data_IF_771136962665
#
_entry.id   IF_771136962665
#
_cell.length_a   1.000
_cell.length_b   1.000
_cell.length_c   1.000
_cell.angle_alpha   90.00
_cell.angle_beta   90.00
_cell.angle_gamma   90.00
#
_symmetry.space_group_name_H-M   'P 1'
#
loop_
_entity.id
_entity.type
_entity.pdbx_description
1 polymer ?
#
# COMPACT_ATOMS: atom_id res chain seq x y z
N UNK A 1 21.27 15.32 17.74
CA UNK A 1 21.53 17.23 18.43
C UNK A 1 23.14 16.91 18.12
N UNK A 2 23.27 16.23 17.20
CA UNK A 2 23.79 17.14 15.67
C UNK A 2 22.59 17.69 15.45
N UNK A 3 22.80 18.84 15.26
CA UNK A 3 21.76 20.00 14.52
C UNK A 3 22.45 20.42 13.00
N UNK A 4 22.32 19.77 12.00
CA UNK A 4 22.88 20.02 10.74
C UNK A 4 21.55 20.67 9.71
N UNK A 5 21.49 21.95 9.91
CA UNK A 5 20.90 23.16 8.85
C UNK A 5 20.86 22.50 7.21
N UNK A 6 20.96 21.85 7.29
CA UNK A 6 21.42 21.47 5.66
C UNK A 6 20.71 20.56 4.77
N UNK A 7 19.79 20.15 3.67
CA UNK A 7 19.18 19.05 2.95
C UNK A 7 20.82 17.94 3.05
N UNK A 8 20.40 16.64 3.21
CA UNK A 8 21.34 15.53 2.94
C UNK A 8 21.14 14.82 1.87
N UNK A 9 21.23 15.33 0.77
CA UNK A 9 21.88 14.71 -0.51
C UNK A 9 23.13 13.91 -0.49
N UNK A 10 22.98 12.11 -0.19
CA UNK A 10 24.48 11.52 -0.42
C UNK A 10 24.25 10.69 -2.01
N UNK A 11 24.46 11.14 -2.73
CA UNK A 11 24.78 10.58 -4.37
C UNK A 11 25.88 9.73 -4.45
N UNK A 12 26.06 8.45 -4.35
CA UNK A 12 27.19 7.80 -4.00
C UNK A 12 27.51 6.97 -5.30
N UNK A 13 28.76 8.14 -5.62
CA UNK A 13 29.54 7.70 -6.56
C UNK A 13 30.44 6.74 -6.12
N UNK A 14 30.46 5.54 -5.72
CA UNK A 14 30.69 3.84 -5.62
C UNK A 14 31.66 4.06 -4.23
N UNK A 15 31.43 4.25 -3.28
CA UNK A 15 32.14 4.09 -2.32
C UNK A 15 31.17 4.71 -0.51
N UNK A 16 30.75 3.86 -0.04
CA UNK A 16 30.22 3.72 1.23
C UNK A 16 29.45 5.21 1.79
N UNK A 17 27.75 4.05 1.57
CA UNK A 17 26.59 4.28 2.35
C UNK A 17 26.10 3.06 1.67
N UNK A 18 26.62 1.54 1.92
CA UNK A 18 25.79 0.25 1.42
C UNK A 18 24.98 -0.66 2.36
N UNK A 19 24.70 0.64 3.93
CA UNK A 19 24.01 -0.03 4.66
C UNK A 19 23.77 1.22 5.52
N UNK A 20 22.76 1.75 6.33
CA UNK A 20 22.70 2.59 7.34
C UNK A 20 22.17 1.20 8.63
N UNK A 21 22.85 1.16 9.55
CA UNK A 21 22.97 0.50 10.59
C UNK A 21 21.80 1.33 11.34
N UNK A 22 21.85 2.65 11.71
CA UNK A 22 20.71 3.30 12.75
C UNK A 22 21.48 5.04 12.37
N UNK A 23 20.12 5.66 12.18
CA UNK A 23 20.05 6.81 11.80
C UNK A 23 19.06 7.66 12.78
N UNK A 24 19.19 8.45 13.27
CA UNK A 24 18.20 9.22 14.07
C UNK A 24 18.09 11.09 14.24
N UNK A 25 17.00 11.70 13.14
CA UNK A 25 17.62 13.15 13.04
C UNK A 25 16.56 13.52 13.35
N UNK A 26 16.05 15.36 13.39
CA UNK A 26 15.93 15.84 14.19
C UNK A 26 15.58 17.27 13.82
N UNK A 27 14.33 17.69 13.28
CA UNK A 27 14.41 19.43 12.12
C UNK A 27 15.39 19.33 11.07
N UNK A 28 15.13 18.13 10.54
CA UNK A 28 15.94 18.02 9.10
C UNK A 28 15.31 18.60 7.70
N UNK A 29 15.89 18.73 6.73
CA UNK A 29 15.55 19.41 5.73
C UNK A 29 14.73 18.53 4.74
N UNK A 30 15.86 17.98 3.55
CA UNK A 30 15.25 16.32 2.71
C UNK A 30 16.37 15.44 2.94
N UNK A 31 16.18 14.26 3.22
CA UNK A 31 16.56 13.52 3.06
C UNK A 31 16.75 12.41 1.97
N UNK A 32 17.78 12.54 0.68
CA UNK A 32 17.88 11.52 -0.29
C UNK A 32 18.73 11.11 -0.59
N UNK A 33 18.76 9.45 -0.60
CA UNK A 33 19.79 8.37 -0.88
C UNK A 33 19.33 7.81 -2.16
N UNK A 34 20.26 7.79 -2.97
CA UNK A 34 20.34 6.91 -3.80
C UNK A 34 21.60 6.01 -4.51
N UNK A 35 21.13 4.81 -4.64
CA UNK A 35 22.29 3.68 -5.09
C UNK A 35 22.13 3.22 -6.41
N UNK A 36 23.26 3.26 -7.37
CA UNK A 36 23.23 3.14 -8.51
C UNK A 36 23.68 1.38 -8.85
N UNK A 37 23.95 0.85 -8.10
CA UNK A 37 24.87 -0.44 -7.75
C UNK A 37 24.26 -1.46 -7.82
N UNK A 38 23.98 -1.95 -5.89
CA UNK A 38 23.95 -3.08 -5.82
C UNK A 38 23.11 -3.44 -4.75
N UNK A 39 22.52 -2.07 -3.93
CA UNK A 39 21.91 -2.66 -2.37
C UNK A 39 21.45 -1.24 -2.27
N UNK A 40 20.75 -0.62 -1.82
CA UNK A 40 20.77 0.32 -0.51
C UNK A 40 19.58 -0.56 0.31
N UNK A 41 20.40 -0.32 1.36
CA UNK A 41 19.88 -1.19 3.08
C UNK A 41 20.27 0.15 4.40
N UNK A 42 18.70 -0.45 4.98
CA UNK A 42 18.33 0.78 5.93
C UNK A 42 17.94 -0.09 7.04
N UNK A 43 18.67 -0.44 8.37
CA UNK A 43 18.43 -0.90 9.50
C UNK A 43 17.49 -0.72 10.03
N UNK A 44 17.70 0.73 10.60
CA UNK A 44 16.45 1.36 11.33
C UNK A 44 16.45 2.82 11.69
N UNK A 45 15.87 3.54 10.53
CA UNK A 45 15.27 5.28 10.59
C UNK A 45 14.71 5.84 11.35
N UNK A 46 14.91 6.53 11.86
CA UNK A 46 14.15 7.43 12.78
C UNK A 46 14.25 9.23 12.65
N UNK A 47 13.49 10.00 12.36
CA UNK A 47 13.25 10.62 11.51
C UNK A 47 12.05 11.60 11.74
N UNK A 48 12.32 13.04 12.49
CA UNK A 48 11.15 14.14 13.14
C UNK A 48 11.09 15.40 12.95
N UNK A 49 10.18 16.03 12.31
CA UNK A 49 9.77 17.28 11.85
C UNK A 49 10.97 17.77 10.74
N UNK A 50 10.63 16.35 9.55
CA UNK A 50 11.85 16.58 8.33
C UNK A 50 10.92 16.93 7.43
N UNK A 51 11.57 17.40 6.14
CA UNK A 51 10.78 18.18 5.22
C UNK A 51 10.78 16.93 4.05
N UNK A 52 11.13 15.68 4.09
CA UNK A 52 10.88 14.35 3.32
C UNK A 52 11.95 13.52 3.41
N UNK A 53 11.61 12.08 3.61
CA UNK A 53 12.53 11.28 2.93
C UNK A 53 12.37 10.70 1.54
N UNK A 54 13.40 10.46 0.83
CA UNK A 54 13.78 9.46 -0.47
C UNK A 54 14.81 8.55 -0.65
N UNK A 55 14.47 7.31 -0.75
CA UNK A 55 15.16 6.14 -0.72
C UNK A 55 14.97 5.83 -3.06
N UNK A 56 16.18 6.01 -3.52
CA UNK A 56 16.21 5.06 -4.77
C UNK A 56 16.80 4.15 -4.76
N UNK A 57 16.60 2.89 -4.87
CA UNK A 57 17.78 2.13 -5.98
C UNK A 57 17.65 2.00 -7.27
N UNK A 58 19.00 1.89 -8.44
CA UNK A 58 18.76 1.39 -9.61
C UNK A 58 19.61 0.18 -9.35
N UNK A 59 19.44 -0.52 -8.72
CA UNK A 59 20.56 -1.55 -8.08
C UNK A 59 20.18 -2.77 -8.39
N UNK A 60 19.99 -3.68 -7.30
CA UNK A 60 19.65 -5.13 -7.22
C UNK A 60 18.33 -5.30 -6.39
N UNK A 61 18.44 -4.28 -5.14
CA UNK A 61 17.30 -4.67 -4.01
C UNK A 61 17.21 -3.03 -3.19
N UNK A 62 16.41 -2.67 -2.79
CA UNK A 62 16.12 -1.61 -1.75
C UNK A 62 15.53 -2.41 -0.37
N UNK A 63 15.94 -2.30 0.32
CA UNK A 63 15.97 -3.22 1.44
C UNK A 63 15.71 -2.42 3.19
N UNK A 64 14.90 -2.02 3.46
CA UNK A 64 14.16 -1.00 4.53
C UNK A 64 13.92 -2.29 5.59
N UNK A 65 14.40 -2.41 6.96
CA UNK A 65 13.80 -2.87 8.23
C UNK A 65 12.99 -2.57 8.94
N UNK A 66 13.46 -1.12 9.34
CA UNK A 66 13.10 -0.44 10.56
C UNK A 66 12.78 0.98 10.04
N UNK A 67 12.01 1.72 9.89
CA UNK A 67 11.15 3.11 9.58
C UNK A 67 10.26 4.15 9.91
N UNK A 68 10.85 5.15 10.83
CA UNK A 68 9.83 5.59 11.77
C UNK A 68 9.56 7.14 10.92
N UNK A 69 8.37 7.85 10.63
CA UNK A 69 8.37 8.93 10.54
C UNK A 69 7.66 9.51 11.18
N UNK A 70 7.67 11.06 11.44
CA UNK A 70 6.94 12.01 12.60
C UNK A 70 6.65 13.16 12.21
N UNK A 71 5.66 13.87 11.67
CA UNK A 71 5.73 15.39 11.09
C UNK A 71 6.76 15.32 9.97
N UNK A 72 6.59 14.77 9.23
CA UNK A 72 7.13 14.40 7.91
C UNK A 72 6.40 15.30 6.54
N UNK A 73 7.12 15.71 5.70
CA UNK A 73 6.70 16.35 4.17
C UNK A 73 6.38 14.85 3.22
N UNK A 74 6.52 13.83 3.48
CA UNK A 74 6.29 12.60 2.67
C UNK A 74 7.39 11.49 2.65
N UNK A 75 7.14 10.61 2.46
CA UNK A 75 8.19 9.14 2.15
C UNK A 75 7.75 8.57 0.95
N UNK A 76 8.98 8.79 -0.10
CA UNK A 76 9.23 7.90 -1.25
C UNK A 76 10.19 6.81 -1.71
N UNK A 77 9.81 5.76 -1.83
CA UNK A 77 10.61 4.60 -1.86
C UNK A 77 10.73 3.46 -3.32
N UNK A 78 11.58 3.70 -4.37
CA UNK A 78 11.65 3.20 -5.70
C UNK A 78 12.44 2.12 -5.86
N UNK A 79 12.42 1.32 -6.21
CA UNK A 79 13.98 0.15 -7.05
C UNK A 79 13.09 -0.24 -8.68
N UNK A 80 13.98 0.60 -9.84
CA UNK A 80 14.38 0.55 -10.81
C UNK A 80 14.63 -1.35 -11.09
N UNK A 81 15.04 -2.07 -10.86
CA UNK A 81 15.21 -3.46 -11.15
C UNK A 81 14.79 -4.46 -10.90
N UNK A 82 14.83 -4.94 -8.97
CA UNK A 82 14.00 -6.12 -9.50
C UNK A 82 13.30 -6.40 -7.64
N UNK A 83 13.76 -5.60 -6.67
CA UNK A 83 12.76 -5.72 -5.61
C UNK A 83 12.94 -4.44 -4.29
N UNK A 84 11.97 -4.73 -4.11
CA UNK A 84 11.31 -3.60 -2.98
C UNK A 84 11.03 -4.18 -1.66
N UNK A 85 11.89 -4.38 -0.67
CA UNK A 85 11.64 -4.89 0.27
C UNK A 85 11.49 -4.09 1.61
N UNK A 86 10.01 -4.02 2.34
CA UNK A 86 10.09 -3.33 3.83
C UNK A 86 9.54 -4.09 5.06
N UNK A 87 10.03 -4.81 6.30
CA UNK A 87 9.34 -4.75 7.01
C UNK A 87 8.51 -4.03 7.97
N UNK A 88 9.01 -3.04 8.25
CA UNK A 88 8.31 -2.60 9.64
C UNK A 88 8.36 -0.49 8.96
N UNK A 89 7.10 -0.41 8.25
CA UNK A 89 7.10 1.51 8.37
C UNK A 89 5.35 1.80 9.19
N UNK A 90 6.20 2.66 9.95
CA UNK A 90 5.31 3.58 10.52
C UNK A 90 5.58 5.21 10.40
N UNK A 91 4.54 5.53 10.29
CA UNK A 91 4.34 7.11 9.41
C UNK A 91 3.21 7.71 10.47
N UNK A 92 3.64 8.96 11.28
CA UNK A 92 2.63 9.62 12.16
C UNK A 92 2.86 11.56 11.18
N UNK A 93 1.05 11.81 10.93
CA UNK A 93 1.12 12.94 10.78
C UNK A 93 2.52 13.50 9.38
N UNK A 94 2.30 12.27 8.00
CA UNK A 94 2.87 12.70 7.19
C UNK A 94 2.02 12.79 6.01
N UNK A 95 2.23 13.62 4.86
CA UNK A 95 2.41 14.25 3.72
C UNK A 95 1.93 12.95 2.60
N UNK A 96 2.23 11.95 2.82
CA UNK A 96 2.03 10.79 2.09
C UNK A 96 3.33 9.55 2.10
N UNK A 97 2.67 8.09 1.62
CA UNK A 97 3.81 7.37 1.52
C UNK A 97 3.03 7.19 -0.30
N UNK A 98 4.55 6.72 -0.82
CA UNK A 98 4.50 5.90 -1.98
C UNK A 98 5.54 4.70 -2.32
N UNK A 99 5.64 3.53 -2.73
CA UNK A 99 6.28 2.64 -2.63
C UNK A 99 6.39 2.29 -4.54
N UNK A 100 7.21 2.35 -5.04
CA UNK A 100 7.00 1.78 -6.34
C UNK A 100 8.29 1.07 -6.87
N UNK A 101 8.03 -0.47 -7.23
CA UNK A 101 8.83 -1.02 -7.80
C UNK A 101 8.52 -1.60 -9.28
N UNK A 102 9.62 -0.61 -10.30
CA UNK A 102 9.63 -1.31 -11.57
C UNK A 102 10.37 -2.61 -11.97
N UNK A 103 10.48 -3.39 -10.75
CA UNK A 103 11.44 -4.34 -10.56
C UNK A 103 11.11 -6.17 -10.65
N UNK A 104 10.40 -6.84 -9.88
CA UNK A 104 10.40 -7.95 -9.74
C UNK A 104 8.78 -8.32 -8.39
N UNK A 105 9.08 -7.42 -7.65
CA UNK A 105 7.95 -7.94 -6.24
C UNK A 105 8.76 -6.55 -5.69
N UNK A 106 7.27 -6.29 -4.97
CA UNK A 106 7.07 -5.16 -3.93
C UNK A 106 6.89 -5.90 -2.46
N UNK A 107 7.91 -5.86 -1.75
CA UNK A 107 7.25 -7.03 -0.04
C UNK A 107 6.90 -5.88 0.66
N UNK A 108 5.98 -5.66 1.05
CA UNK A 108 6.00 -5.06 2.74
C UNK A 108 5.10 -5.56 3.57
N UNK A 109 5.82 -6.06 4.93
CA UNK A 109 5.36 -7.13 5.89
C UNK A 109 4.37 -6.41 6.86
N UNK A 110 4.80 -5.00 7.48
CA UNK A 110 3.97 -4.34 8.31
C UNK A 110 4.14 -2.69 8.15
N UNK A 111 3.03 -2.21 7.95
CA UNK A 111 2.95 -0.85 6.99
C UNK A 111 1.72 -0.25 8.43
N UNK A 112 2.05 1.00 9.32
CA UNK A 112 1.15 1.61 9.91
C UNK A 112 0.88 3.27 9.53
N UNK A 113 -0.03 3.51 8.90
CA UNK A 113 0.14 5.23 8.87
C UNK A 113 -1.15 5.59 9.88
N UNK A 114 -0.65 6.48 10.76
CA UNK A 114 -1.85 7.82 11.71
C UNK A 114 -1.74 8.86 10.93
N UNK A 115 -3.30 9.52 10.36
CA UNK A 115 -3.35 11.17 9.78
C UNK A 115 -2.11 11.52 8.70
N UNK A 116 -2.51 10.70 7.88
CA UNK A 116 -1.49 10.91 6.33
C UNK A 116 -2.54 10.87 5.10
N UNK A 117 -1.82 11.84 4.63
CA UNK A 117 -2.27 12.44 3.56
C UNK A 117 -2.39 11.51 2.13
N UNK A 118 -1.84 9.87 2.29
CA UNK A 118 -2.65 9.06 1.12
C UNK A 118 -1.01 7.58 1.20
N UNK A 119 -1.55 6.56 0.93
CA UNK A 119 -0.73 5.49 0.67
C UNK A 119 -0.84 4.91 -0.93
N UNK A 120 0.22 4.99 -1.68
CA UNK A 120 0.43 4.39 -2.70
C UNK A 120 1.45 3.08 -3.27
N UNK A 121 0.89 2.06 -3.36
CA UNK A 121 1.93 1.10 -3.67
C UNK A 121 1.68 0.54 -5.21
N UNK A 122 3.02 0.30 -5.90
CA UNK A 122 3.06 0.34 -7.17
C UNK A 122 4.05 -0.80 -7.48
N UNK A 123 3.64 -1.75 -8.14
CA UNK A 123 4.78 -2.89 -9.06
C UNK A 123 4.44 -3.12 -10.39
N UNK A 124 4.88 -2.84 -10.77
CA UNK A 124 4.93 -2.81 -12.60
C UNK A 124 5.67 -4.17 -13.50
N UNK A 125 5.85 -5.15 -12.76
CA UNK A 125 6.40 -6.19 -13.28
C UNK A 125 5.83 -7.58 -12.98
N UNK A 126 5.35 -8.28 -11.66
CA UNK A 126 5.26 -9.12 -11.19
C UNK A 126 4.58 -9.81 -10.00
N UNK A 127 4.86 -8.88 -8.80
CA UNK A 127 3.98 -9.45 -7.74
C UNK A 127 4.67 -8.15 -6.57
N UNK A 128 3.09 -7.94 -6.61
CA UNK A 128 3.15 -7.06 -5.00
C UNK A 128 2.61 -7.39 -4.07
N UNK A 129 3.15 -7.91 -2.72
CA UNK A 129 2.75 -8.15 -1.67
C UNK A 129 2.77 -7.55 -0.54
N UNK A 130 1.58 -7.65 0.25
CA UNK A 130 1.41 -6.76 1.48
C UNK A 130 0.69 -7.48 2.60
N UNK A 131 1.94 -7.48 3.75
CA UNK A 131 1.34 -8.79 4.81
C UNK A 131 0.17 -8.00 5.71
N UNK A 132 0.57 -7.04 6.54
CA UNK A 132 -0.17 -6.21 7.57
C UNK A 132 -0.01 -4.66 6.69
N UNK A 133 -1.39 -3.67 6.48
CA UNK A 133 -1.67 -2.56 6.10
C UNK A 133 -2.49 -1.99 6.91
N UNK A 134 -2.48 -1.53 8.13
CA UNK A 134 -2.87 -0.46 9.06
C UNK A 134 -3.08 0.88 8.78
N UNK A 135 -4.16 1.78 8.39
CA UNK A 135 -4.36 3.29 7.87
C UNK A 135 -5.52 3.56 8.81
N UNK A 136 -5.37 4.90 9.37
CA UNK A 136 -6.46 5.55 10.84
C UNK A 136 -6.19 7.06 10.27
N UNK A 137 -7.08 7.65 10.16
CA UNK A 137 -7.30 9.31 9.22
C UNK A 137 -6.60 9.29 8.18
N UNK A 138 -6.57 8.72 7.14
CA UNK A 138 -5.93 8.32 6.04
C UNK A 138 -6.41 9.24 4.35
N UNK A 139 -6.17 9.66 3.83
CA UNK A 139 -6.61 10.61 2.36
C UNK A 139 -6.99 9.74 1.41
N UNK A 140 -6.68 8.32 1.63
CA UNK A 140 -6.94 6.91 0.53
C UNK A 140 -5.75 6.36 0.40
N UNK A 141 -6.16 5.05 0.40
CA UNK A 141 -5.13 3.91 0.11
C UNK A 141 -5.57 3.03 -1.64
N UNK A 142 -4.33 3.24 -2.30
CA UNK A 142 -4.45 2.87 -3.57
C UNK A 142 -3.20 1.46 -3.68
N UNK A 143 -3.12 0.35 -4.02
CA UNK A 143 -2.64 -0.63 -4.55
C UNK A 143 -3.06 -0.87 -6.01
N UNK A 144 -1.94 -0.92 -6.92
CA UNK A 144 -1.97 -1.11 -7.94
C UNK A 144 -0.87 -2.20 -8.48
N UNK A 145 -0.64 -3.26 -8.88
CA UNK A 145 0.25 -4.06 -9.73
C UNK A 145 -0.76 -4.42 -11.07
N UNK A 146 0.65 -3.72 -11.95
CA UNK A 146 0.52 -4.36 -13.36
C UNK A 146 1.43 -5.50 -13.68
N UNK A 147 1.35 -6.46 -13.03
CA UNK A 147 2.13 -7.47 -12.63
C UNK A 147 1.72 -8.94 -12.85
N UNK A 148 1.54 -9.90 -11.87
CA UNK A 148 0.57 -10.81 -11.87
C UNK A 148 -0.10 -11.41 -11.05
N UNK A 149 0.11 -10.62 -10.03
CA UNK A 149 -1.00 -11.20 -8.59
C UNK A 149 -0.64 -9.33 -7.90
N UNK A 150 -1.62 -9.37 -7.21
CA UNK A 150 -1.17 -8.98 -6.00
C UNK A 150 -2.17 -9.54 -5.09
N UNK A 151 -1.15 -9.33 -3.87
CA UNK A 151 -1.52 -10.25 -2.66
C UNK A 151 -1.81 -9.35 -1.55
N UNK A 152 -3.04 -9.43 -0.56
CA UNK A 152 -2.88 -8.52 0.84
C UNK A 152 -3.63 -9.96 2.19
N UNK A 153 -2.36 -9.77 2.35
CA UNK A 153 -2.98 -10.93 3.49
C UNK A 153 -4.04 -10.44 4.79
N UNK A 154 -3.60 -9.08 4.92
CA UNK A 154 -4.49 -7.80 6.11
C UNK A 154 -4.49 -6.70 5.48
N UNK A 155 -5.73 -6.13 5.89
CA UNK A 155 -5.99 -4.58 5.38
C UNK A 155 -6.87 -3.97 6.15
N UNK A 156 -6.37 -3.27 7.22
CA UNK A 156 -7.70 -2.24 8.24
C UNK A 156 -7.47 -0.83 7.46
N UNK A 157 -8.64 -0.08 7.31
CA UNK A 157 -8.65 1.00 7.21
C UNK A 157 -10.21 1.73 7.93
N UNK A 158 -9.70 2.90 8.78
CA UNK A 158 -10.81 3.66 9.44
C UNK A 158 -10.34 4.63 9.07
N UNK A 159 -11.54 5.53 9.08
CA UNK A 159 -11.65 7.06 9.04
C UNK A 159 -11.10 7.61 7.49
N UNK A 160 -10.80 6.68 6.41
CA UNK A 160 -10.02 7.20 5.12
C UNK A 160 -11.24 7.77 3.93
N UNK A 161 -10.61 8.22 3.19
CA UNK A 161 -11.04 8.80 2.08
C UNK A 161 -11.25 7.54 1.29
N UNK A 162 -10.69 6.87 1.16
CA UNK A 162 -11.14 4.95 0.45
C UNK A 162 -10.37 3.90 0.09
N UNK A 163 -10.59 3.15 -0.41
CA UNK A 163 -9.89 1.88 -0.90
C UNK A 163 -9.64 1.40 -1.78
N UNK A 164 -8.71 1.71 -3.39
CA UNK A 164 -8.53 1.15 -4.62
C UNK A 164 -7.95 0.18 -4.65
N UNK A 165 -8.17 -1.08 -4.41
CA UNK A 165 -6.99 -2.23 -5.47
C UNK A 165 -7.29 -2.83 -6.72
N UNK A 166 -5.88 -2.59 -7.75
CA UNK A 166 -6.21 -2.73 -8.95
C UNK A 166 -5.35 -3.53 -9.42
N UNK A 167 -5.61 -5.03 -10.37
CA UNK A 167 -4.43 -5.61 -10.95
C UNK A 167 -5.10 -5.83 -12.25
N UNK A 168 -4.34 -5.42 -13.10
CA UNK A 168 -3.95 -5.34 -14.85
C UNK A 168 -3.91 -7.07 -14.90
N UNK A 169 -3.75 -8.30 -14.49
CA UNK A 169 -2.59 -9.14 -15.10
C UNK A 169 -3.89 -10.39 -14.90
N UNK A 170 -3.51 -10.96 -13.65
CA UNK A 170 -3.90 -12.40 -13.28
C UNK A 170 -4.80 -12.55 -11.97
N UNK A 171 -4.32 -11.87 -10.77
CA UNK A 171 -4.98 -12.24 -9.44
C UNK A 171 -4.93 -11.27 -8.86
N UNK A 172 -5.79 -11.00 -7.88
CA UNK A 172 -6.38 -9.89 -7.04
C UNK A 172 -6.90 -11.31 -5.79
N UNK A 173 -5.73 -11.13 -4.78
CA UNK A 173 -6.00 -12.57 -3.58
C UNK A 173 -6.11 -11.36 -2.27
N UNK A 174 -7.13 -11.28 -1.48
CA UNK A 174 -6.85 -10.87 -0.30
C UNK A 174 -7.95 -11.41 0.65
N UNK A 175 -6.97 -11.85 1.93
CA UNK A 175 -7.44 -12.88 3.30
C UNK A 175 -8.40 -12.09 3.80
N UNK A 176 -8.17 -11.27 4.34
CA UNK A 176 -8.56 -10.08 5.23
C UNK A 176 -8.95 -8.57 5.22
N UNK A 177 -9.90 -8.11 4.67
CA UNK A 177 -10.31 -6.64 4.43
C UNK A 177 -11.11 -6.32 5.68
N UNK A 178 -10.60 -4.87 5.45
CA UNK A 178 -12.09 -4.16 6.76
C UNK A 178 -11.79 -3.04 6.39
N UNK A 179 -13.32 -2.31 6.20
CA UNK A 179 -13.10 -0.72 6.56
C UNK A 179 -14.31 -0.36 7.94
N UNK A 180 -13.83 0.82 8.19
CA UNK A 180 -15.02 1.42 9.12
C UNK A 180 -15.14 2.81 8.58
N UNK A 181 -15.94 3.32 8.59
CA UNK A 181 -16.27 5.01 8.02
C UNK A 181 -15.72 5.23 6.86
N UNK A 182 -15.23 4.44 5.96
CA UNK A 182 -14.62 5.17 4.90
C UNK A 182 -15.65 5.31 3.53
N UNK A 183 -15.15 6.23 2.40
CA UNK A 183 -15.83 7.01 1.47
C UNK A 183 -15.93 6.30 0.21
N UNK A 184 -15.62 4.61 0.42
CA UNK A 184 -15.62 3.40 -0.93
C UNK A 184 -14.66 2.70 -0.50
N UNK A 185 -15.02 1.58 -1.11
CA UNK A 185 -14.39 0.30 -1.94
C UNK A 185 -14.42 -0.21 -3.32
N UNK A 186 -13.51 0.20 -4.45
CA UNK A 186 -13.08 -0.34 -5.19
C UNK A 186 -12.31 -1.40 -5.71
N UNK A 187 -12.67 -2.88 -5.71
CA UNK A 187 -11.93 -3.84 -6.49
C UNK A 187 -11.90 -3.68 -7.93
N UNK A 188 -10.74 -3.93 -8.63
CA UNK A 188 -10.74 -3.60 -10.60
C UNK A 188 -9.84 -5.15 -10.28
N UNK A 189 -10.29 -6.34 -11.40
CA UNK A 189 -9.67 -7.10 -12.07
C UNK A 189 -9.89 -6.84 -13.46
N UNK A 190 -8.74 -7.03 -14.43
CA UNK A 190 -8.91 -6.69 -16.08
C UNK A 190 -8.66 -8.41 -16.82
N UNK A 191 -8.39 -9.42 -15.51
CA UNK A 191 -8.08 -10.92 -15.83
C UNK A 191 -8.89 -12.02 -14.98
N UNK A 192 -8.24 -12.34 -14.40
CA UNK A 192 -9.02 -14.04 -14.40
C UNK A 192 -9.61 -14.17 -13.00
N UNK A 193 -9.36 -13.90 -11.64
CA UNK A 193 -9.81 -14.15 -10.60
C UNK A 193 -9.73 -13.23 -9.44
N UNK A 194 -10.37 -12.25 -9.09
CA UNK A 194 -10.58 -11.50 -7.91
C UNK A 194 -11.22 -12.81 -6.66
N UNK A 195 -10.24 -12.72 -5.67
CA UNK A 195 -10.59 -13.84 -4.45
C UNK A 195 -10.28 -12.86 -3.20
N UNK A 196 -10.98 -12.68 -1.99
CA UNK A 196 -11.32 -12.65 -1.13
C UNK A 196 -12.19 -13.05 0.25
N UNK A 197 -11.51 -13.29 1.23
CA UNK A 197 -11.94 -14.23 2.12
C UNK A 197 -12.66 -13.80 3.07
N UNK A 198 -12.11 -12.85 3.82
CA UNK A 198 -13.53 -11.88 4.02
C UNK A 198 -13.34 -10.70 4.12
N UNK A 199 -14.42 -10.35 3.91
CA UNK A 199 -14.60 -8.77 3.75
C UNK A 199 -15.64 -7.73 4.61
N UNK A 200 -15.57 -7.20 5.44
CA UNK A 200 -16.15 -6.38 6.03
C UNK A 200 -16.22 -4.75 6.14
N UNK A 201 -17.25 -4.01 5.60
CA UNK A 201 -17.93 -2.92 5.60
C UNK A 201 -18.88 -2.23 6.76
N UNK A 202 -18.46 -1.30 7.31
CA UNK A 202 -19.53 -0.98 8.40
C UNK A 202 -19.16 0.78 8.30
N UNK A 203 -20.60 1.36 8.05
CA UNK A 203 -20.24 2.80 7.80
C UNK A 203 -20.13 3.07 6.30
N UNK A 204 -19.77 2.71 5.24
CA UNK A 204 -18.97 2.35 4.21
C UNK A 204 -19.84 3.39 3.11
N UNK A 205 -19.27 4.56 2.24
CA UNK A 205 -20.26 4.74 1.00
C UNK A 205 -20.41 3.75 -0.08
N UNK A 206 -19.38 2.91 -0.14
CA UNK A 206 -19.86 1.41 -0.38
C UNK A 206 -19.31 0.74 -1.71
N UNK A 207 -19.27 -0.61 -2.05
CA UNK A 207 -18.81 -1.16 -3.14
C UNK A 207 -18.87 -1.62 -4.50
N UNK A 208 -17.55 -1.24 -4.51
CA UNK A 208 -17.44 -1.63 -6.47
C UNK A 208 -16.54 -2.57 -6.58
N UNK A 209 -17.32 -3.83 -7.20
CA UNK A 209 -16.13 -4.66 -7.71
C UNK A 209 -16.58 -5.02 -9.40
N UNK A 210 -15.25 -4.98 -9.76
CA UNK A 210 -15.56 -4.83 -11.58
C UNK A 210 -14.61 -5.58 -12.23
N UNK A 211 -14.97 -6.82 -12.70
CA UNK A 211 -13.77 -7.87 -13.29
C UNK A 211 -14.39 -7.70 -14.41
N UNK A 212 -13.51 -7.94 -15.57
CA UNK A 212 -13.07 -7.86 -16.91
C UNK A 212 -13.73 -9.16 -17.73
N UNK A 213 -13.12 -10.97 -16.32
CA UNK A 213 -12.97 -12.16 -16.78
C UNK A 213 -14.01 -13.03 -15.81
N UNK A 214 -13.58 -14.44 -15.45
CA UNK A 214 -13.72 -15.05 -15.37
C UNK A 214 -15.22 -15.71 -14.02
N UNK A 215 -14.25 -15.31 -12.63
CA UNK A 215 -14.73 -15.41 -11.38
C UNK A 215 -14.82 -14.22 -10.33
N UNK A 216 -15.46 -14.08 -9.52
CA UNK A 216 -15.57 -13.41 -8.38
C UNK A 216 -15.71 -14.38 -7.13
N UNK A 217 -14.33 -14.69 -6.55
CA UNK A 217 -14.98 -15.52 -5.03
C UNK A 217 -14.91 -14.56 -4.24
N UNK A 218 -15.76 -14.57 -3.15
CA UNK A 218 -15.83 -14.50 -1.60
C UNK A 218 -16.14 -15.37 -0.63
N UNK A 219 -15.45 -15.43 0.57
CA UNK A 219 -16.17 -16.75 1.43
C UNK A 219 -16.70 -15.96 2.29
N UNK A 220 -16.61 -14.83 2.86
CA UNK A 220 -17.05 -13.95 3.95
C UNK A 220 -17.38 -12.42 3.78
N UNK A 221 -18.81 -12.34 3.40
CA UNK A 221 -19.08 -10.94 2.99
C UNK A 221 -19.89 -9.92 4.19
N UNK A 222 -19.40 -9.45 4.80
CA UNK A 222 -20.29 -8.68 5.71
C UNK A 222 -20.61 -6.85 5.74
N UNK A 223 -22.08 -6.76 5.33
CA UNK A 223 -21.92 -4.90 5.38
C UNK A 223 -22.76 -4.48 6.57
N UNK A 224 -22.67 -3.74 7.31
CA UNK A 224 -23.11 -2.97 8.22
C UNK A 224 -23.56 -1.31 7.63
N UNK A 225 -24.32 -0.85 7.63
CA UNK A 225 -25.01 0.68 7.15
C UNK A 225 -24.71 1.02 5.76
N UNK A 226 -23.54 0.70 5.15
CA UNK A 226 -23.23 0.96 3.60
C UNK A 226 -24.36 1.03 2.62
N UNK A 227 -23.94 2.04 1.95
CA UNK A 227 -24.94 3.00 0.80
C UNK A 227 -24.94 2.17 -0.59
N UNK A 228 -24.08 1.27 -0.81
CA UNK A 228 -24.50 0.56 -1.91
C UNK A 228 -23.33 -0.90 -2.18
N UNK A 229 -23.87 -1.28 -3.53
CA UNK A 229 -22.98 -2.65 -3.93
C UNK A 229 -23.34 -2.42 -5.36
N UNK A 230 -22.56 -2.07 -6.05
CA UNK A 230 -21.96 -2.21 -7.49
C UNK A 230 -21.53 -3.32 -8.01
N UNK A 231 -21.71 -4.30 -9.02
CA UNK A 231 -21.15 -5.61 -9.64
C UNK A 231 -21.02 -5.11 -10.86
N UNK A 232 -19.84 -5.20 -11.94
CA UNK A 232 -20.18 -5.23 -12.91
C UNK A 232 -18.71 -6.28 -13.26
N UNK A 233 -19.44 -7.33 -14.22
CA UNK A 233 -18.78 -8.22 -14.42
C UNK A 233 -18.90 -8.50 -16.41
N UNK A 234 -18.43 -8.82 -16.96
CA UNK A 234 -18.47 -8.69 -18.33
C UNK A 234 -18.72 -10.36 -18.70
N UNK A 235 -18.31 -11.29 -18.48
CA UNK A 235 -18.55 -12.64 -18.50
C UNK A 235 -18.75 -14.07 -17.67
N UNK A 236 -19.74 -13.65 -16.63
CA UNK A 236 -20.14 -14.68 -15.92
C UNK A 236 -19.56 -15.74 -14.82
N UNK A 237 -19.15 -15.28 -13.68
CA UNK A 237 -19.68 -16.10 -12.24
C UNK A 237 -19.02 -15.13 -11.11
N UNK A 238 -20.10 -14.78 -10.30
CA UNK A 238 -19.81 -14.79 -8.75
C UNK A 238 -20.18 -15.74 -7.84
N UNK A 239 -19.77 -16.24 -6.98
CA UNK A 239 -19.86 -17.16 -5.94
C UNK A 239 -19.53 -16.99 -4.86
N UNK A 240 -20.67 -16.52 -3.84
CA UNK A 240 -20.42 -15.87 -2.15
C UNK A 240 -21.00 -17.17 -1.21
N UNK A 241 -19.85 -17.34 -0.46
CA UNK A 241 -20.64 -18.67 0.60
C UNK A 241 -21.60 -18.12 1.76
N UNK A 242 -20.55 -16.68 2.33
CA UNK A 242 -21.72 -16.84 3.19
C UNK A 242 -22.05 -15.14 3.18
N UNK A 243 -23.16 -14.68 3.54
CA UNK A 243 -23.66 -13.19 2.95
C UNK A 243 -24.52 -12.31 3.77
N UNK A 244 -23.53 -11.25 4.56
CA UNK A 244 -24.92 -10.98 5.92
C UNK A 244 -24.91 -9.63 5.29
N UNK A 245 -26.06 -8.96 5.34
CA UNK A 245 -26.34 -7.98 5.53
C UNK A 245 -27.16 -6.90 6.56
N UNK A 246 -26.61 -6.04 7.48
CA UNK A 246 -27.39 -5.75 8.58
C UNK A 246 -28.68 -4.95 8.33
N UNK A 247 -28.73 -3.77 7.20
CA UNK A 247 -29.14 -2.82 6.99
C UNK A 247 -29.58 -2.48 5.49
N UNK A 248 -30.49 -1.60 5.07
CA UNK A 248 -31.12 -1.32 4.12
C UNK A 248 -30.31 -1.37 2.17
N UNK A 249 -29.72 -1.87 2.58
CA UNK A 249 -28.96 -2.16 1.22
C UNK A 249 -29.32 -1.88 -0.53
N UNK A 250 -28.94 -1.08 -0.99
CA UNK A 250 -29.39 -0.99 -2.72
C UNK A 250 -28.81 -1.69 -3.67
N UNK A 251 -28.99 -3.17 -3.98
CA UNK A 251 -28.30 -3.84 -5.38
C UNK A 251 -28.68 -2.87 -6.51
N UNK A 252 -27.65 -2.99 -7.18
CA UNK A 252 -27.73 -2.60 -8.70
C UNK A 252 -26.69 -3.21 -9.71
N UNK A 253 -27.35 -4.50 -10.15
CA UNK A 253 -27.03 -4.94 -11.05
C UNK A 253 -26.80 -4.63 -12.33
N UNK A 254 -26.04 -4.47 -12.79
CA UNK A 254 -26.46 -4.27 -14.87
C UNK A 254 -25.75 -5.60 -15.53
#
# INVERSE_FOLDING_TARGET
MLKEDGGHSQTGDGQLLESTDKLMLEDDDELSLTDDNKLLETDELMLEDDDGLSLTDDGQLLETDELMLEDDDGLSLTDDDKLLETDELMLEDDDGLSLTDDGKLLETDELMLEDDDGLSLTDDDKLLEADELMLEDDDGLSLTDDGQLLETDKLMLEDDDGLSLTDDDKLLETDELMLEDDDGLSLTDDDKLLETDELMLEDDDGLSLTDDDQLLEADELMLEDDDGLSLTDDDQLMETDELMLLKAFKRKIK
#
